data_IF_398130207321
#
_entry.id   IF_398130207321
#
_cell.length_a   1.000
_cell.length_b   1.000
_cell.length_c   1.000
_cell.angle_alpha   90.00
_cell.angle_beta   90.00
_cell.angle_gamma   90.00
#
_symmetry.space_group_name_H-M   'P 1'
#
loop_
_entity.id
_entity.type
_entity.pdbx_description
1 polymer ?
#
# COMPACT_ATOMS: atom_id res chain seq x y z
N UNK A 1 -5.12 -9.44 37.99
CA UNK A 1 -4.91 -10.07 36.85
C UNK A 1 -3.35 -9.60 36.55
N UNK A 2 -2.67 -10.52 35.93
CA UNK A 2 -1.31 -9.91 35.47
C UNK A 2 -1.37 -8.69 34.55
N UNK A 3 -0.52 -7.54 34.32
CA UNK A 3 -0.88 -6.94 33.10
C UNK A 3 -0.30 -7.60 32.34
N UNK A 4 -1.17 -7.92 30.75
CA UNK A 4 -0.28 -8.21 29.97
C UNK A 4 0.73 -7.26 29.03
N UNK A 5 2.10 -7.75 28.86
CA UNK A 5 2.95 -7.23 28.48
C UNK A 5 2.61 -6.66 27.36
N UNK A 6 3.29 -5.39 26.64
CA UNK A 6 3.16 -5.09 25.21
C UNK A 6 3.46 -5.70 24.28
N UNK A 7 4.10 -6.78 24.14
CA UNK A 7 4.46 -7.75 23.04
C UNK A 7 3.11 -8.48 23.07
N UNK A 8 2.83 -8.89 23.91
CA UNK A 8 1.19 -9.87 24.58
C UNK A 8 0.08 -9.25 23.56
N UNK A 9 0.02 -8.12 23.99
CA UNK A 9 -0.72 -6.92 23.59
C UNK A 9 -0.81 -7.03 22.21
N UNK A 10 0.75 -6.54 21.27
CA UNK A 10 0.83 -6.56 20.01
C UNK A 10 0.31 -7.47 19.44
N UNK A 11 0.96 -9.06 19.83
CA UNK A 11 0.64 -10.22 19.27
C UNK A 11 -1.18 -10.82 18.85
N UNK A 12 -1.97 -10.21 20.03
CA UNK A 12 -3.22 -10.43 20.66
C UNK A 12 -3.96 -9.71 19.01
N UNK A 13 -3.31 -7.82 18.75
CA UNK A 13 -4.12 -7.26 18.32
C UNK A 13 -3.74 -8.02 16.26
N UNK A 14 -2.20 -8.46 16.19
CA UNK A 14 -2.28 -9.42 15.10
C UNK A 14 -2.86 -10.51 14.65
N UNK A 15 -3.36 -10.87 15.86
CA UNK A 15 -4.23 -12.23 15.73
C UNK A 15 -6.03 -11.74 15.32
N UNK A 16 -6.26 -10.70 15.76
CA UNK A 16 -7.44 -10.62 15.78
C UNK A 16 -7.42 -9.29 14.03
N UNK A 17 -6.55 -9.05 13.88
CA UNK A 17 -6.37 -8.20 12.62
C UNK A 17 -6.23 -9.94 10.91
N UNK A 18 -5.77 -10.39 11.21
CA UNK A 18 -6.10 -11.68 10.51
C UNK A 18 -7.13 -12.70 10.69
N UNK A 19 -7.91 -12.81 11.67
CA UNK A 19 -8.77 -13.47 11.80
C UNK A 19 -9.65 -12.51 10.99
N UNK A 20 -10.17 -11.30 10.77
CA UNK A 20 -11.03 -10.07 10.77
C UNK A 20 -10.59 -10.17 8.66
N UNK A 21 -9.46 -10.16 8.21
CA UNK A 21 -9.02 -10.23 7.42
C UNK A 21 -9.78 -11.86 6.47
N UNK A 22 -9.25 -12.76 7.32
CA UNK A 22 -9.68 -14.13 6.63
C UNK A 22 -11.27 -13.97 6.84
N UNK A 23 -11.89 -13.53 7.42
CA UNK A 23 -13.56 -13.63 7.59
C UNK A 23 -14.08 -12.14 6.37
N UNK A 24 -13.10 -11.08 6.01
CA UNK A 24 -13.38 -10.12 5.21
C UNK A 24 -13.19 -11.39 4.06
N UNK A 25 -12.27 -11.54 3.86
CA UNK A 25 -12.03 -12.70 2.37
C UNK A 25 -12.62 -13.67 1.95
N UNK A 26 -13.44 -14.37 2.75
CA UNK A 26 -14.56 -15.06 2.44
C UNK A 26 -15.81 -14.54 2.40
N UNK A 27 -16.75 -13.76 3.42
CA UNK A 27 -17.71 -13.31 3.44
C UNK A 27 -18.15 -12.24 2.95
N UNK A 28 -16.64 -11.16 2.59
CA UNK A 28 -16.94 -9.82 2.35
C UNK A 28 -17.40 -8.92 3.71
N UNK A 29 -16.86 -7.63 3.66
CA UNK A 29 -16.64 -6.76 4.74
C UNK A 29 -18.32 -6.70 5.52
N UNK A 30 -19.42 -6.25 4.50
CA UNK A 30 -20.35 -6.22 4.77
C UNK A 30 -21.47 -7.68 5.74
N UNK A 31 -21.24 -8.84 5.30
CA UNK A 31 -21.22 -9.96 5.68
C UNK A 31 -20.68 -9.94 6.78
N UNK A 32 -19.54 -10.05 7.17
CA UNK A 32 -18.78 -10.31 8.13
C UNK A 32 -19.48 -9.35 9.87
N UNK A 33 -19.49 -10.40 10.58
CA UNK A 33 -19.81 -10.03 11.83
C UNK A 33 -19.49 -9.94 12.80
N UNK A 34 -18.83 -9.02 14.24
CA UNK A 34 -17.99 -9.31 14.94
C UNK A 34 -17.84 -10.82 16.12
N UNK A 35 -18.69 -11.47 15.88
CA UNK A 35 -19.01 -13.17 16.21
C UNK A 35 -18.18 -13.49 15.32
N UNK A 36 -18.51 -13.28 14.21
CA UNK A 36 -17.20 -14.26 13.04
C UNK A 36 -15.93 -13.82 13.17
N UNK A 37 -15.54 -13.15 13.72
CA UNK A 37 -14.06 -12.54 13.53
C UNK A 37 -13.74 -12.88 15.38
N UNK A 38 -14.72 -13.15 16.25
CA UNK A 38 -14.34 -13.89 17.88
C UNK A 38 -14.08 -15.04 17.49
N UNK A 39 -14.90 -16.01 16.64
CA UNK A 39 -14.63 -16.88 16.76
C UNK A 39 -13.33 -17.26 15.95
N UNK A 40 -13.62 -16.42 14.48
CA UNK A 40 -12.13 -16.93 13.61
C UNK A 40 -10.90 -16.94 14.82
N UNK A 41 -11.12 -16.02 15.43
CA UNK A 41 -10.05 -15.05 16.20
C UNK A 41 -9.62 -16.21 17.35
N UNK A 42 -10.19 -17.32 17.90
CA UNK A 42 -10.19 -18.13 19.13
C UNK A 42 -9.83 -17.22 20.21
N UNK A 43 -10.26 -15.67 20.34
CA UNK A 43 -10.08 -15.09 21.68
C UNK A 43 -11.87 -14.58 22.14
N UNK A 44 -11.88 -14.38 23.65
CA UNK A 44 -13.16 -14.23 23.71
C UNK A 44 -13.41 -13.00 23.90
N UNK A 45 -14.38 -12.83 23.68
CA UNK A 45 -15.10 -11.44 23.00
C UNK A 45 -14.60 -10.27 23.86
N UNK A 46 -14.16 -10.32 25.67
CA UNK A 46 -13.64 -9.16 26.11
C UNK A 46 -12.40 -9.11 25.49
N UNK A 47 -11.54 -9.63 25.30
CA UNK A 47 -10.08 -9.82 25.21
C UNK A 47 -10.08 -8.79 23.66
N UNK A 48 -10.82 -9.02 22.60
CA UNK A 48 -11.16 -8.47 21.27
C UNK A 48 -11.57 -7.07 21.66
N UNK A 49 -12.82 -6.68 22.12
CA UNK A 49 -13.05 -4.99 22.68
C UNK A 49 -12.36 -4.51 23.27
N UNK A 50 -11.45 -5.19 24.28
CA UNK A 50 -10.43 -4.49 24.71
C UNK A 50 -9.13 -3.67 23.99
N UNK A 51 -9.33 -4.38 22.77
CA UNK A 51 -8.10 -3.79 21.71
C UNK A 51 -8.76 -3.10 20.27
N UNK A 52 -10.13 -3.52 20.17
CA UNK A 52 -11.09 -2.86 18.78
C UNK A 52 -12.28 -2.44 19.35
N UNK A 53 -12.95 -1.32 18.98
CA UNK A 53 -14.50 -0.95 19.34
C UNK A 53 -15.53 -1.40 18.40
N UNK A 54 -14.63 -2.11 17.05
CA UNK A 54 -15.84 -2.96 15.89
C UNK A 54 -15.03 -3.13 14.96
N UNK A 55 -15.81 -3.47 13.60
CA UNK A 55 -14.98 -4.49 12.54
C UNK A 55 -14.58 -3.16 11.54
N UNK A 56 -15.04 -2.00 11.89
CA UNK A 56 -14.39 -0.40 11.08
C UNK A 56 -12.79 -0.15 11.70
N UNK A 57 -12.75 -0.42 12.97
CA UNK A 57 -11.60 -0.02 14.00
C UNK A 57 -10.52 -1.02 13.30
N UNK A 58 -10.71 -2.36 13.31
CA UNK A 58 -9.97 -3.55 12.84
C UNK A 58 -9.50 -2.83 11.47
N UNK A 59 -10.59 -2.93 10.48
CA UNK A 59 -10.08 -2.47 9.29
C UNK A 59 -8.99 -1.31 8.99
N UNK A 60 -9.91 -0.24 8.86
CA UNK A 60 -8.53 0.66 9.41
C UNK A 60 -6.99 0.76 10.01
N UNK A 61 -7.35 0.01 11.24
CA UNK A 61 -5.55 -0.76 12.08
C UNK A 61 -5.34 -1.62 11.02
N UNK A 62 -5.86 -2.47 10.27
CA UNK A 62 -5.23 -3.46 9.04
C UNK A 62 -4.45 -2.45 7.77
N UNK A 63 -5.54 -0.98 7.44
CA UNK A 63 -5.07 -0.45 6.06
C UNK A 63 -4.06 0.23 6.73
N UNK A 64 -4.15 0.61 7.86
CA UNK A 64 -2.60 1.25 8.52
C UNK A 64 -1.19 1.01 8.43
N UNK A 65 -1.44 -0.37 8.88
CA UNK A 65 -0.47 -1.21 8.93
C UNK A 65 0.45 -1.61 7.34
N UNK A 66 -0.74 -1.75 6.83
CA UNK A 66 -0.54 -2.56 5.41
C UNK A 66 0.56 -1.01 4.60
N UNK A 67 0.10 -0.09 4.88
CA UNK A 67 0.76 1.26 4.44
C UNK A 67 2.23 1.53 5.17
N UNK A 68 2.36 1.18 6.22
CA UNK A 68 3.60 0.94 7.39
C UNK A 68 4.39 0.41 6.33
N UNK A 69 4.02 -0.80 6.43
CA UNK A 69 4.95 -2.07 5.26
C UNK A 69 4.88 -1.55 3.97
N UNK A 70 3.95 -0.89 2.74
CA UNK A 70 4.34 -0.34 1.92
C UNK A 70 6.07 0.66 2.62
N UNK A 71 5.53 1.65 3.24
CA UNK A 71 6.85 2.73 3.48
C UNK A 71 7.76 2.01 4.15
N UNK A 72 7.99 0.89 4.74
CA UNK A 72 9.21 0.03 4.76
C UNK A 72 9.88 -0.51 3.77
N UNK A 73 9.02 -0.90 2.95
CA UNK A 73 9.43 -1.43 1.61
C UNK A 73 10.60 0.01 0.95
N UNK A 74 9.50 0.74 0.57
CA UNK A 74 9.98 2.05 -0.11
C UNK A 74 11.55 2.54 0.53
N UNK A 75 11.39 2.39 1.93
CA UNK A 75 13.09 3.00 2.72
C UNK A 75 13.82 2.19 2.21
N UNK A 76 13.15 0.69 1.43
CA UNK A 76 14.96 -0.40 1.54
C UNK A 76 15.35 -0.03 0.04
N UNK A 77 14.88 0.77 -0.61
CA UNK A 77 14.93 1.33 -2.13
C UNK A 77 16.31 2.29 -2.32
N UNK A 78 17.08 2.11 -3.46
CA UNK A 78 18.24 2.66 -3.29
C UNK A 78 17.81 4.30 -3.01
N UNK A 79 19.40 5.13 -2.43
CA UNK A 79 18.51 6.50 -3.13
C UNK A 79 18.44 7.14 -4.71
N UNK A 80 17.51 7.73 -5.08
CA UNK A 80 17.28 8.29 -6.39
C UNK A 80 16.66 6.98 -7.10
N UNK A 81 15.95 6.30 -6.24
CA UNK A 81 14.95 5.09 -7.50
C UNK A 81 14.43 5.78 -8.33
N UNK A 82 14.02 5.24 -9.34
CA UNK A 82 12.90 5.47 -10.14
C UNK A 82 11.84 4.78 -10.39
N UNK A 83 11.23 4.94 -11.16
CA UNK A 83 9.68 4.40 -11.11
C UNK A 83 10.25 2.82 -11.40
N UNK A 84 10.83 2.72 -12.46
CA UNK A 84 10.69 1.38 -12.57
C UNK A 84 11.43 0.31 -11.29
N UNK A 85 11.99 0.59 -10.90
CA UNK A 85 12.96 0.09 -9.72
C UNK A 85 12.01 0.04 -8.51
N UNK A 86 10.80 0.77 -8.54
CA UNK A 86 9.96 1.01 -7.84
C UNK A 86 8.82 -0.47 -8.11
N UNK A 87 8.58 -0.29 -9.11
CA UNK A 87 7.62 -1.45 -9.87
C UNK A 87 8.32 -3.15 -9.97
N UNK A 88 10.03 -3.25 -10.19
CA UNK A 88 10.90 -4.43 -10.14
C UNK A 88 10.71 -4.98 -8.77
N UNK A 89 10.39 -3.69 -7.63
CA UNK A 89 10.86 -4.23 -5.91
C UNK A 89 8.94 -4.90 -6.12
N UNK A 90 8.31 -4.13 -6.37
CA UNK A 90 6.61 -4.60 -6.22
C UNK A 90 6.92 -6.05 -6.77
N UNK A 91 7.30 -6.16 -8.29
CA UNK A 91 6.97 -7.39 -8.82
C UNK A 91 7.85 -8.45 -8.14
N UNK A 92 8.80 -8.32 -8.20
CA UNK A 92 9.25 -9.67 -6.90
C UNK A 92 8.61 -9.88 -5.28
N UNK A 93 8.43 -8.65 -4.98
CA UNK A 93 7.89 -9.40 -3.51
C UNK A 93 6.75 -9.65 -3.06
N UNK A 94 6.63 -10.76 -2.69
CA UNK A 94 5.05 -11.55 -2.78
C UNK A 94 4.35 -11.16 -1.62
N UNK A 95 4.93 -10.89 -0.47
CA UNK A 95 4.11 -10.47 0.54
C UNK A 95 3.26 -9.10 -0.41
N UNK A 96 3.50 -8.05 -1.41
CA UNK A 96 3.00 -6.80 -2.08
C UNK A 96 1.83 -7.49 -2.83
N UNK A 97 2.51 -8.75 -3.44
CA UNK A 97 1.26 -9.57 -4.14
C UNK A 97 -0.05 -9.69 -3.66
N UNK A 98 0.23 -10.62 -2.40
CA UNK A 98 -0.42 -11.21 -1.66
C UNK A 98 -1.37 -10.18 -0.82
N UNK A 99 -0.58 -9.14 -0.92
CA UNK A 99 -1.77 -8.33 -0.24
C UNK A 99 -2.80 -7.28 -1.14
N UNK A 100 -2.24 -7.17 -2.25
CA UNK A 100 -2.66 -6.37 -3.55
C UNK A 100 -4.31 -7.44 -3.68
N UNK A 101 -4.03 -8.87 -4.00
CA UNK A 101 -4.47 -9.59 -4.22
C UNK A 101 -5.92 -10.41 -3.39
N UNK A 102 -5.64 -9.84 -2.04
CA UNK A 102 -6.23 -9.58 -0.74
C UNK A 102 -7.58 -8.82 -0.77
N UNK A 103 -6.93 -7.15 -1.30
CA UNK A 103 -7.63 -6.22 -1.23
C UNK A 103 -8.60 -6.20 -2.22
N UNK A 104 -7.86 -6.74 -3.16
CA UNK A 104 -9.29 -6.49 -4.58
C UNK A 104 -10.45 -7.53 -4.36
N UNK A 105 -10.40 -8.97 -3.13
CA UNK A 105 -11.44 -9.45 -3.42
C UNK A 105 -11.97 -8.71 -2.18
N UNK A 106 -11.41 -8.77 -1.43
CA UNK A 106 -12.36 -8.13 -0.25
C UNK A 106 -13.09 -6.66 -0.61
N UNK A 107 -12.54 -5.89 -1.59
CA UNK A 107 -12.96 -5.11 -2.38
C UNK A 107 -14.52 -5.99 -3.67
N UNK A 108 -14.00 -6.45 -4.18
CA UNK A 108 -14.90 -7.20 -4.94
C UNK A 108 -16.18 -7.30 -4.13
N UNK A 109 -16.27 -8.08 -3.13
CA UNK A 109 -17.35 -8.49 -2.38
C UNK A 109 -18.15 -7.22 -1.36
N UNK A 110 -17.56 -6.17 -1.64
CA UNK A 110 -18.04 -5.03 -1.00
C UNK A 110 -18.03 -3.41 -1.58
N UNK A 111 -18.41 -4.25 -2.86
CA UNK A 111 -18.41 -3.01 -3.72
C UNK A 111 -19.72 -1.87 -3.08
N UNK A 112 -20.73 -2.10 -2.39
CA UNK A 112 -21.30 -1.39 -1.76
C UNK A 112 -21.38 -0.40 -0.48
N UNK A 113 -20.45 -1.20 0.41
CA UNK A 113 -19.69 -0.65 1.85
C UNK A 113 -19.17 0.47 1.88
N UNK A 114 -19.99 1.06 1.82
CA UNK A 114 -19.44 2.69 2.55
C UNK A 114 -17.74 3.21 3.66
N UNK A 115 -17.92 2.33 4.60
CA UNK A 115 -16.87 1.98 5.00
C UNK A 115 -15.50 1.75 4.08
N UNK A 116 -15.62 0.57 3.02
CA UNK A 116 -14.87 0.30 1.99
C UNK A 116 -14.37 1.43 1.29
N UNK A 117 -15.28 2.24 0.73
CA UNK A 117 -15.08 3.23 0.05
C UNK A 117 -14.44 4.58 0.47
N UNK A 118 -14.78 5.47 1.76
CA UNK A 118 -13.84 6.26 2.40
C UNK A 118 -12.68 5.59 2.77
N UNK A 119 -12.35 4.17 3.54
CA UNK A 119 -11.26 3.50 3.58
C UNK A 119 -10.06 3.83 2.67
N UNK A 120 -11.01 3.43 2.10
CA UNK A 120 -10.00 3.75 -0.10
C UNK A 120 -9.43 5.31 -0.04
N UNK A 121 -10.25 6.00 0.09
CA UNK A 121 -10.33 7.46 -0.05
C UNK A 121 -9.28 8.11 0.28
N UNK A 122 -9.17 7.95 2.13
CA UNK A 122 -8.52 8.42 2.72
C UNK A 122 -6.93 8.15 2.31
N UNK A 123 -6.66 6.49 2.08
CA UNK A 123 -5.61 6.17 1.79
C UNK A 123 -4.72 6.37 0.73
N UNK A 124 -5.79 6.78 -0.41
CA UNK A 124 -4.80 6.75 -1.92
C UNK A 124 -3.61 8.08 -1.55
N UNK A 125 -4.35 9.07 -1.11
CA UNK A 125 -3.05 10.23 -1.12
C UNK A 125 -2.36 9.98 0.12
N UNK A 126 -2.49 8.82 0.69
CA UNK A 126 -1.06 8.97 1.79
C UNK A 126 -0.42 7.95 0.81
N UNK A 127 -0.55 6.93 0.06
CA UNK A 127 0.23 6.12 -0.53
C UNK A 127 0.99 7.40 -1.91
N UNK A 128 0.49 8.05 -2.50
CA UNK A 128 0.79 8.84 -3.22
C UNK A 128 1.74 9.69 -2.62
N UNK A 129 1.36 9.85 -1.32
CA UNK A 129 2.92 10.69 -0.85
C UNK A 129 3.97 9.92 -0.54
N UNK A 130 3.78 9.04 -0.02
CA UNK A 130 4.83 7.78 -0.17
C UNK A 130 5.60 7.70 -1.38
N UNK A 131 4.99 7.34 -2.70
CA UNK A 131 5.55 7.33 -3.96
C UNK A 131 6.13 8.59 -4.65
N UNK A 132 5.64 9.66 -4.36
CA UNK A 132 5.92 11.38 -4.84
C UNK A 132 7.34 11.59 -3.73
N UNK A 133 7.21 11.42 -2.77
CA UNK A 133 8.56 11.09 -1.48
C UNK A 133 9.74 10.42 -2.31
N UNK A 134 9.67 8.83 -2.52
CA UNK A 134 10.11 8.07 -2.91
C UNK A 134 11.00 8.69 -4.21
N UNK A 135 9.89 9.34 -5.03
CA UNK A 135 10.53 9.88 -6.73
C UNK A 135 11.27 11.38 -6.51
N UNK A 136 10.81 11.57 -5.60
CA UNK A 136 12.01 13.31 -5.77
C UNK A 136 13.00 13.42 -5.93
N UNK A 137 14.07 12.36 -5.31
CA UNK A 137 15.09 12.38 -5.54
C UNK A 137 15.78 12.31 -7.12
N UNK A 138 14.79 11.05 -7.87
CA UNK A 138 14.70 10.52 -8.96
C UNK A 138 14.80 11.93 -9.70
N UNK A 139 13.56 12.57 -9.65
CA UNK A 139 13.06 13.79 -11.07
C UNK A 139 13.73 14.72 -10.49
N UNK A 140 14.87 15.02 -9.22
CA UNK A 140 15.71 16.35 -9.11
C UNK A 140 16.97 15.72 -10.30
N UNK A 141 17.10 14.54 -10.44
CA UNK A 141 18.31 14.28 -11.13
C UNK A 141 17.75 14.21 -12.48
N UNK A 142 16.55 13.62 -12.98
CA UNK A 142 16.43 13.95 -14.81
C UNK A 142 16.07 15.07 -14.80
N UNK A 143 15.44 16.27 -13.97
CA UNK A 143 15.44 17.16 -14.12
C UNK A 143 16.62 18.16 -14.40
N UNK A 144 17.87 17.72 -13.51
CA UNK A 144 19.18 18.43 -13.92
C UNK A 144 19.47 18.54 -14.83
N UNK A 145 19.32 17.17 -15.98
CA UNK A 145 19.95 17.16 -17.08
C UNK A 145 19.26 17.89 -18.17
N UNK A 146 17.72 18.58 -18.05
CA UNK A 146 16.88 19.46 -18.77
C UNK A 146 17.41 20.57 -18.65
N UNK A 147 17.20 21.05 -17.65
CA UNK A 147 16.62 22.15 -16.80
C UNK A 147 18.09 22.82 -16.04
N UNK A 148 19.40 22.12 -16.08
CA UNK A 148 20.33 22.60 -15.79
C UNK A 148 20.11 23.11 -13.85
N UNK A 149 19.20 22.27 -13.47
CA UNK A 149 19.18 22.30 -12.28
C UNK A 149 20.37 21.59 -11.38
N UNK A 150 21.35 21.81 -10.07
CA UNK A 150 22.19 21.22 -9.35
C UNK A 150 20.77 19.81 -8.31
N UNK A 151 21.06 18.74 -8.43
CA UNK A 151 19.72 17.75 -7.87
C UNK A 151 20.24 17.54 -6.50
N UNK A 152 21.70 18.07 -6.17
CA UNK A 152 22.39 17.91 -4.60
C UNK A 152 22.48 19.48 -4.21
N UNK A 153 21.38 21.19 -4.97
CA UNK A 153 22.45 22.01 -4.50
C UNK A 153 20.85 22.47 -3.56
N UNK A 154 21.95 22.61 -1.97
CA UNK A 154 20.85 23.34 -0.95
C UNK A 154 20.50 24.60 -1.19
N UNK A 155 20.62 25.34 -2.57
CA UNK A 155 20.21 26.80 -2.75
C UNK A 155 19.35 26.66 -4.51
N UNK A 156 18.24 25.84 -4.17
CA UNK A 156 17.91 25.70 -5.18
C UNK A 156 16.75 27.07 -4.81
N UNK A 157 15.99 27.62 -6.40
CA UNK A 157 15.18 28.04 -6.35
C UNK A 157 13.97 27.68 -5.82
N UNK A 158 12.70 29.09 -5.32
CA UNK A 158 11.60 27.81 -4.85
C UNK A 158 11.06 27.42 -6.34
N UNK A 159 11.00 28.30 -7.44
CA UNK A 159 10.46 27.78 -8.80
C UNK A 159 11.29 26.38 -9.30
N UNK A 160 12.47 26.33 -8.79
CA UNK A 160 12.95 24.94 -9.15
C UNK A 160 12.20 23.50 -8.21
N UNK A 161 12.43 23.94 -6.81
CA UNK A 161 11.86 23.21 -5.83
C UNK A 161 10.12 22.85 -6.17
N UNK A 162 9.62 23.32 -6.87
CA UNK A 162 8.12 23.29 -7.30
C UNK A 162 8.05 22.35 -8.45
N UNK A 163 9.25 22.82 -9.73
CA UNK A 163 9.03 22.07 -11.05
C UNK A 163 9.31 20.50 -10.37
N UNK A 164 10.18 20.16 -9.52
CA UNK A 164 10.99 19.14 -9.13
C UNK A 164 9.55 18.16 -8.56
N UNK A 165 8.89 19.62 -7.76
CA UNK A 165 7.82 18.46 -6.85
C UNK A 165 6.63 18.21 -7.79
N UNK A 166 6.51 18.46 -9.26
CA UNK A 166 5.10 18.76 -10.17
C UNK A 166 5.37 17.48 -10.63
N UNK A 167 7.16 17.51 -11.35
CA UNK A 167 7.27 16.01 -12.24
C UNK A 167 7.10 15.05 -11.36
N UNK A 168 7.83 15.02 -9.81
CA UNK A 168 7.80 13.72 -9.19
C UNK A 168 6.31 13.52 -8.83
N UNK A 169 5.28 14.40 -8.85
CA UNK A 169 3.76 13.86 -8.69
C UNK A 169 2.94 13.60 -9.78
N UNK A 170 3.50 13.89 -11.11
CA UNK A 170 3.21 13.34 -11.83
C UNK A 170 3.80 12.31 -12.74
N UNK A 171 4.71 11.42 -12.06
CA UNK A 171 5.40 10.96 -12.55
C UNK A 171 5.14 9.86 -11.40
N UNK A 172 4.50 10.29 -10.36
CA UNK A 172 3.60 9.02 -9.24
C UNK A 172 2.14 8.99 -9.75
N UNK A 173 1.87 9.73 -10.59
CA UNK A 173 0.16 9.47 -10.62
C UNK A 173 0.47 8.57 -12.29
N UNK A 174 1.39 8.74 -12.86
CA UNK A 174 1.53 7.61 -13.87
C UNK A 174 1.56 6.36 -13.37
N UNK A 175 2.98 6.36 -12.58
CA UNK A 175 3.32 5.32 -12.31
C UNK A 175 2.19 4.56 -11.43
N UNK A 176 1.15 4.92 -10.37
CA UNK A 176 0.13 4.28 -10.21
C UNK A 176 -1.34 3.50 -10.50
N UNK A 177 -1.21 4.63 -12.45
CA UNK A 177 -2.08 4.31 -13.03
C UNK A 177 -1.52 2.88 -13.91
N UNK A 178 -0.31 2.65 -14.22
CA UNK A 178 0.51 1.63 -14.80
C UNK A 178 0.21 0.60 -13.85
N UNK A 179 0.78 0.52 -12.45
CA UNK A 179 0.91 -0.37 -11.21
C UNK A 179 -0.57 -0.95 -11.54
N UNK A 180 -1.54 -0.16 -11.13
CA UNK A 180 -2.55 -0.97 -10.97
C UNK A 180 -3.34 -1.76 -11.61
N UNK A 181 -2.83 -1.14 -13.34
CA UNK A 181 -3.21 -2.08 -14.90
C UNK A 181 -2.80 -3.16 -14.81
N UNK A 182 -1.05 -3.15 -14.18
CA UNK A 182 -0.54 -4.26 -14.13
C UNK A 182 -1.03 -4.98 -13.57
N UNK A 183 -1.25 -4.78 -11.68
CA UNK A 183 -1.86 -5.40 -10.71
C UNK A 183 -2.61 -5.95 -10.67
N UNK A 184 -3.79 -5.37 -11.39
CA UNK A 184 -5.52 -6.42 -11.90
C UNK A 184 -5.39 -7.19 -13.38
N UNK A 185 -4.66 -7.47 -14.08
CA UNK A 185 -4.44 -8.04 -15.06
C UNK A 185 -3.26 -9.38 -14.49
N UNK A 186 -2.54 -8.94 -13.35
CA UNK A 186 -1.41 -10.07 -13.29
C UNK A 186 -2.64 -10.61 -11.99
N UNK A 187 -3.24 -10.44 -11.78
CA UNK A 187 -4.02 -10.67 -10.86
C UNK A 187 -4.92 -12.26 -11.44
N UNK A 188 -5.37 -12.10 -12.60
CA UNK A 188 -5.91 -12.77 -13.07
C UNK A 188 -5.53 -13.32 -14.35
N UNK A 189 -3.79 -13.69 -14.46
CA UNK A 189 -2.72 -13.98 -15.43
C UNK A 189 -2.28 -15.42 -15.04
N UNK A 190 -1.68 -15.87 -15.40
CA UNK A 190 -0.38 -17.19 -15.36
C UNK A 190 0.85 -16.44 -14.67
N UNK A 191 1.39 -16.86 -14.33
CA UNK A 191 2.88 -16.78 -14.20
C UNK A 191 3.77 -16.13 -15.32
N UNK A 192 3.86 -16.84 -16.27
CA UNK A 192 4.28 -16.14 -18.18
C UNK A 192 3.73 -14.91 -17.96
N UNK A 193 2.63 -14.91 -17.97
CA UNK A 193 1.52 -13.35 -18.50
C UNK A 193 1.92 -12.27 -17.99
N UNK A 194 2.24 -12.47 -16.39
CA UNK A 194 2.86 -11.62 -15.30
C UNK A 194 3.77 -11.15 -15.49
N UNK A 195 4.71 -12.20 -16.25
CA UNK A 195 6.38 -11.88 -16.09
C UNK A 195 6.27 -10.95 -17.71
N UNK A 196 5.71 -10.90 -18.56
CA UNK A 196 5.35 -10.10 -19.62
C UNK A 196 4.29 -9.01 -19.37
N UNK A 197 3.19 -8.64 -18.70
CA UNK A 197 3.02 -8.02 -17.91
C UNK A 197 3.83 -6.59 -17.55
N UNK A 198 4.77 -7.44 -16.28
CA UNK A 198 5.76 -6.73 -15.74
C UNK A 198 6.74 -5.88 -17.01
N UNK A 199 7.01 -6.30 -17.89
CA UNK A 199 8.11 -6.02 -19.34
C UNK A 199 7.11 -4.85 -19.74
N UNK A 200 6.12 -4.91 -20.04
CA UNK A 200 4.97 -4.36 -20.84
C UNK A 200 4.83 -3.18 -19.92
N UNK A 201 4.50 -3.00 -18.31
CA UNK A 201 4.58 -2.11 -17.25
C UNK A 201 5.63 -1.40 -17.66
N UNK A 202 6.69 -2.14 -17.21
CA UNK A 202 8.07 -1.07 -17.09
C UNK A 202 8.62 -0.37 -18.33
N UNK A 203 8.52 -1.04 -19.52
CA UNK A 203 8.80 0.08 -20.78
C UNK A 203 7.97 1.21 -20.64
N UNK A 204 6.75 1.52 -20.00
CA UNK A 204 5.82 2.63 -20.12
C UNK A 204 5.93 3.45 -18.82
N UNK A 205 7.16 3.26 -17.91
CA UNK A 205 7.71 4.20 -16.77
C UNK A 205 8.98 4.69 -17.47
N UNK A 206 9.65 6.05 -17.24
CA UNK A 206 10.20 6.41 -17.80
C UNK A 206 11.61 5.93 -16.42
N UNK A 207 13.00 5.90 -17.24
CA UNK A 207 14.18 5.19 -16.86
C UNK A 207 14.86 5.97 -15.57
#
# INVERSE_FOLDING_TARGET
MPRLTDATKAARRAQIIEAAISCFLEKGYTNTSMSDIIKASGLSSGSIYSHFSGKEDILITAINKRLNNVKELYETLPEGAGPQDILETIHTNQLVNDNFSAMLRIRAKSLHAPEIARATADTMPLLQGIIVKTLTPWAAEQLSVLHEINPNSAQRTPEQEALIADYARDTADAFMMVFQGYMLRSFFGTPKEKDRLYRVASALLPE
#
